data_IF_041534236404
#
_entry.id   IF_041534236404
#
_cell.length_a   1.000
_cell.length_b   1.000
_cell.length_c   1.000
_cell.angle_alpha   90.00
_cell.angle_beta   90.00
_cell.angle_gamma   90.00
#
_symmetry.space_group_name_H-M   'P 1'
#
loop_
_entity.id
_entity.type
_entity.pdbx_description
1 polymer ?
#
# COMPACT_ATOMS: atom_id res chain seq x y z
N UNK A 1 35.96 24.79 34.37
CA UNK A 1 35.23 25.14 34.71
C UNK A 1 34.03 24.95 34.56
N UNK A 2 33.00 23.69 34.42
CA UNK A 2 31.89 22.75 34.34
C UNK A 2 30.61 24.07 34.25
N UNK A 3 30.01 24.58 33.21
CA UNK A 3 28.29 25.09 33.55
C UNK A 3 27.55 24.42 34.22
N UNK A 4 26.87 24.76 35.17
CA UNK A 4 25.76 23.93 35.70
C UNK A 4 24.68 24.31 35.02
N UNK A 5 24.16 23.35 34.47
CA UNK A 5 22.29 23.53 33.81
C UNK A 5 21.61 22.55 34.79
N UNK A 6 20.71 23.22 35.03
CA UNK A 6 19.50 22.92 36.38
C UNK A 6 18.59 21.77 35.07
N UNK A 7 18.78 20.55 35.92
CA UNK A 7 17.87 19.68 35.10
C UNK A 7 16.54 19.93 35.00
N UNK A 8 15.63 20.71 35.65
CA UNK A 8 14.40 20.72 36.27
C UNK A 8 13.29 21.32 35.11
N UNK A 9 14.47 22.32 34.07
CA UNK A 9 13.46 23.30 33.33
C UNK A 9 12.97 22.79 31.80
N UNK A 10 13.32 21.31 31.41
CA UNK A 10 12.51 21.15 29.84
C UNK A 10 12.32 19.52 30.25
N UNK A 11 11.13 19.19 31.07
CA UNK A 11 10.11 18.43 30.87
C UNK A 11 8.73 19.22 31.01
N UNK A 12 8.91 20.31 29.59
CA UNK A 12 7.05 20.73 29.90
C UNK A 12 6.40 19.85 28.91
N UNK A 13 5.70 19.00 29.18
CA UNK A 13 4.98 18.38 28.95
C UNK A 13 3.87 18.97 27.85
N UNK A 14 4.68 18.45 26.38
CA UNK A 14 3.39 18.71 25.35
C UNK A 14 2.53 17.69 25.33
N UNK A 15 1.38 17.90 26.07
CA UNK A 15 0.54 17.25 26.42
C UNK A 15 -0.24 17.25 25.25
N UNK A 16 -0.15 17.07 23.98
CA UNK A 16 -0.56 16.84 22.46
C UNK A 16 -1.63 15.47 22.92
N UNK A 17 -2.61 15.76 23.33
CA UNK A 17 -4.06 15.34 23.83
C UNK A 17 -4.79 15.45 22.26
N UNK A 18 -4.59 14.38 21.59
CA UNK A 18 -5.43 13.66 20.00
C UNK A 18 -4.86 12.35 20.15
N UNK A 19 -5.62 11.38 19.99
CA UNK A 19 -5.79 9.87 19.62
C UNK A 19 -4.69 9.19 19.78
N UNK A 20 -5.19 7.85 20.91
CA UNK A 20 -4.86 6.76 20.62
C UNK A 20 -4.08 6.23 19.57
N UNK A 21 -2.87 6.22 19.76
CA UNK A 21 -1.51 6.06 18.61
C UNK A 21 -0.80 4.74 19.17
N UNK A 22 -1.38 3.77 18.33
CA UNK A 22 -0.48 2.45 19.08
C UNK A 22 0.87 3.14 18.75
N UNK A 23 1.67 3.32 19.47
CA UNK A 23 3.23 3.14 19.47
C UNK A 23 3.70 2.55 18.40
N UNK A 24 4.60 2.41 17.57
CA UNK A 24 5.28 2.10 16.75
C UNK A 24 6.07 1.18 17.44
N UNK A 25 6.90 0.24 17.29
CA UNK A 25 8.14 -0.75 18.23
C UNK A 25 9.25 -0.28 17.96
N UNK A 26 9.67 0.97 18.88
CA UNK A 26 11.01 1.42 19.23
C UNK A 26 12.07 0.06 19.22
N UNK A 27 13.02 0.24 18.57
CA UNK A 27 14.35 -0.56 19.08
C UNK A 27 15.23 0.81 19.02
N UNK A 28 16.11 0.58 20.26
CA UNK A 28 16.86 1.23 20.24
C UNK A 28 18.07 0.44 20.44
N UNK A 29 18.79 0.91 19.01
CA UNK A 29 19.88 0.04 18.59
C UNK A 29 21.43 0.61 18.62
N UNK A 30 21.68 2.07 19.35
CA UNK A 30 22.58 3.19 19.86
C UNK A 30 21.86 4.46 20.33
N UNK A 31 22.54 5.09 20.65
CA UNK A 31 22.11 5.78 21.59
C UNK A 31 21.82 7.18 20.79
N UNK A 32 21.54 7.26 19.66
CA UNK A 32 21.75 7.94 18.56
C UNK A 32 21.02 7.39 17.19
N UNK A 33 20.21 6.47 17.26
CA UNK A 33 20.01 5.98 16.04
C UNK A 33 18.43 4.87 16.60
N UNK A 34 17.45 5.40 16.40
CA UNK A 34 16.34 4.52 16.51
C UNK A 34 15.39 4.14 15.47
N UNK A 35 15.47 2.58 15.28
CA UNK A 35 14.89 2.28 13.87
C UNK A 35 13.25 1.99 14.43
N UNK A 36 12.43 2.45 13.71
CA UNK A 36 11.14 2.44 13.21
C UNK A 36 10.27 1.83 12.36
N UNK A 37 9.85 0.50 13.25
CA UNK A 37 9.61 -0.14 12.23
C UNK A 37 8.50 0.23 11.57
N UNK A 38 8.34 0.97 10.08
CA UNK A 38 7.18 1.14 9.16
C UNK A 38 6.34 0.13 8.51
N UNK A 39 7.23 -0.55 8.06
CA UNK A 39 6.60 -1.73 6.66
C UNK A 39 6.32 -3.03 7.86
N UNK A 40 4.90 -3.01 8.62
CA UNK A 40 4.19 -3.95 9.19
C UNK A 40 4.46 -5.41 7.76
N UNK A 41 4.61 -6.54 8.59
CA UNK A 41 4.74 -8.12 7.58
C UNK A 41 3.06 -8.13 7.22
N UNK A 42 1.83 -7.67 7.63
CA UNK A 42 0.43 -7.64 7.02
C UNK A 42 0.62 -6.46 5.22
N UNK A 43 0.80 -5.51 5.70
CA UNK A 43 1.10 -4.46 4.52
C UNK A 43 2.27 -5.27 2.74
N UNK A 44 2.93 -5.75 3.55
CA UNK A 44 3.23 -6.89 2.53
C UNK A 44 3.26 -7.75 2.13
N UNK A 45 2.25 -8.76 2.58
CA UNK A 45 1.62 -9.51 2.16
C UNK A 45 0.40 -8.81 1.25
N UNK A 46 -0.03 -8.07 1.76
CA UNK A 46 -1.16 -7.03 0.68
C UNK A 46 -0.30 -6.91 -0.53
N UNK A 47 0.23 -6.86 -0.41
CA UNK A 47 1.20 -5.74 -1.77
C UNK A 47 1.66 -7.00 -2.67
N UNK A 48 2.31 -7.96 -2.25
CA UNK A 48 2.34 -8.53 -2.96
C UNK A 48 0.90 -9.82 -3.63
N UNK A 49 0.32 -9.97 -2.86
CA UNK A 49 -1.16 -10.47 -3.45
C UNK A 49 -1.89 -9.56 -4.77
N UNK A 50 -1.78 -8.52 -4.70
CA UNK A 50 -2.04 -7.40 -5.67
C UNK A 50 -1.27 -7.99 -6.94
N UNK A 51 -0.15 -7.17 -6.60
CA UNK A 51 0.67 -7.77 -7.65
C UNK A 51 0.78 -9.02 -8.21
N UNK A 52 0.91 -10.05 -7.35
CA UNK A 52 0.08 -11.00 -8.62
C UNK A 52 -1.20 -11.25 -9.04
N UNK A 53 -2.13 -11.05 -8.29
CA UNK A 53 -4.00 -10.63 -9.12
C UNK A 53 -3.77 -9.42 -10.65
N UNK A 54 -2.75 -8.77 -10.23
CA UNK A 54 -2.42 -7.44 -11.92
C UNK A 54 -2.03 -8.64 -12.55
N UNK A 55 -1.16 -9.34 -12.36
CA UNK A 55 -0.24 -9.79 -13.48
C UNK A 55 -0.91 -11.03 -14.25
N UNK A 56 -1.98 -11.64 -13.36
CA UNK A 56 -2.74 -12.63 -13.70
C UNK A 56 -3.89 -12.01 -14.43
N UNK A 57 -4.18 -10.98 -14.23
CA UNK A 57 -5.33 -10.23 -14.60
C UNK A 57 -5.26 -9.43 -15.88
N UNK A 58 -3.75 -8.77 -16.44
CA UNK A 58 -3.60 -8.63 -17.48
C UNK A 58 -3.08 -9.78 -18.23
N UNK A 59 -2.43 -10.62 -17.89
CA UNK A 59 -2.14 -11.64 -19.10
C UNK A 59 -3.80 -12.60 -19.33
N UNK A 60 -4.38 -12.83 -18.28
CA UNK A 60 -5.96 -13.32 -19.02
C UNK A 60 -7.01 -12.32 -19.42
N UNK A 61 -6.42 -11.10 -19.23
CA UNK A 61 -7.40 -9.49 -20.16
C UNK A 61 -6.90 -9.66 -21.51
N UNK A 62 -5.43 -9.57 -21.87
CA UNK A 62 -5.11 -9.32 -22.66
C UNK A 62 -5.86 -10.62 -23.75
N UNK A 63 -5.65 -12.14 -22.86
CA UNK A 63 -5.72 -13.28 -23.78
C UNK A 63 -7.23 -12.99 -24.24
N UNK A 64 -8.49 -12.86 -23.27
CA UNK A 64 -9.54 -12.63 -23.66
C UNK A 64 -9.44 -11.50 -24.68
N UNK A 65 -9.05 -10.50 -24.85
CA UNK A 65 -9.44 -9.20 -25.91
C UNK A 65 -8.68 -10.06 -27.15
N UNK A 66 -7.67 -9.94 -27.45
CA UNK A 66 -6.90 -10.71 -28.46
C UNK A 66 -6.49 -11.90 -27.93
N UNK A 67 -7.01 -13.30 -28.44
CA UNK A 67 -6.41 -14.53 -28.37
C UNK A 67 -5.25 -14.59 -29.26
N UNK A 68 -4.12 -14.90 -28.29
CA UNK A 68 -3.30 -14.88 -28.69
C UNK A 68 -2.32 -16.40 -28.91
N UNK A 69 -3.11 -17.65 -27.93
CA UNK A 69 -3.04 -18.71 -27.41
C UNK A 69 -4.30 -19.67 -28.06
N UNK A 70 -4.16 -20.20 -29.31
CA UNK A 70 -5.67 -21.27 -29.83
C UNK A 70 -4.79 -22.31 -29.87
N UNK A 71 -6.06 -23.48 -29.51
CA UNK A 71 -5.76 -25.05 -29.46
C UNK A 71 -4.99 -25.09 -31.32
N UNK A 72 -3.70 -25.62 -31.05
CA UNK A 72 -3.12 -26.06 -31.72
C UNK A 72 -3.00 -27.22 -33.20
N UNK A 73 -4.34 -27.78 -32.12
CA UNK A 73 -5.07 -28.91 -33.40
C UNK A 73 -6.43 -28.29 -33.45
N UNK A 74 -7.11 -27.86 -34.73
CA UNK A 74 -8.33 -27.77 -34.71
C UNK A 74 -9.45 -29.03 -34.28
N UNK A 75 -9.38 -29.51 -33.12
CA UNK A 75 -10.05 -30.05 -32.49
C UNK A 75 -11.85 -29.61 -32.00
N UNK A 76 -12.52 -29.93 -32.23
CA UNK A 76 -14.15 -29.62 -31.93
C UNK A 76 -14.02 -28.75 -31.56
N UNK A 77 -14.97 -27.60 -30.75
CA UNK A 77 -14.94 -27.06 -29.52
C UNK A 77 -15.57 -27.45 -28.29
N UNK A 78 -16.33 -28.45 -28.14
CA UNK A 78 -16.22 -29.62 -26.94
C UNK A 78 -14.77 -29.81 -26.10
N UNK A 79 -13.82 -30.32 -26.95
CA UNK A 79 -12.17 -30.48 -26.66
C UNK A 79 -11.80 -30.02 -26.33
N UNK A 80 -11.89 -28.32 -26.53
CA UNK A 80 -11.06 -27.59 -26.13
C UNK A 80 -12.08 -26.43 -25.34
N UNK A 81 -11.53 -25.88 -24.07
CA UNK A 81 -12.71 -24.88 -23.43
C UNK A 81 -11.47 -23.42 -22.72
N UNK A 82 -10.21 -23.68 -23.73
CA UNK A 82 -9.48 -22.70 -23.16
C UNK A 82 -9.89 -21.09 -22.71
N UNK A 83 -10.80 -20.99 -23.43
CA UNK A 83 -11.58 -19.38 -23.93
C UNK A 83 -12.31 -19.01 -22.00
N UNK A 84 -12.90 -20.40 -22.29
CA UNK A 84 -13.67 -20.76 -20.80
C UNK A 84 -13.06 -20.52 -19.24
N UNK A 85 -11.99 -21.39 -19.63
CA UNK A 85 -10.80 -21.41 -18.37
C UNK A 85 -10.14 -19.73 -18.23
N UNK A 86 -9.63 -19.25 -18.84
CA UNK A 86 -9.62 -18.23 -19.48
C UNK A 86 -10.47 -16.99 -18.54
N UNK A 87 -11.21 -16.69 -19.13
CA UNK A 87 -12.48 -15.91 -18.27
C UNK A 87 -13.13 -16.25 -17.01
N UNK A 88 -13.00 -17.95 -16.68
CA UNK A 88 -13.22 -17.73 -15.04
C UNK A 88 -11.89 -17.51 -14.45
N UNK A 89 -10.81 -17.74 -15.07
CA UNK A 89 -9.43 -17.58 -13.75
C UNK A 89 -9.41 -16.11 -13.72
N UNK A 90 -9.81 -15.13 -14.88
CA UNK A 90 -9.72 -13.57 -14.85
C UNK A 90 -10.88 -13.11 -13.48
N UNK A 91 -12.29 -13.60 -14.03
CA UNK A 91 -12.79 -13.43 -12.99
C UNK A 91 -13.14 -13.43 -11.59
N UNK A 92 -12.53 -14.66 -11.48
CA UNK A 92 -12.19 -15.53 -10.18
C UNK A 92 -11.15 -14.23 -9.57
N UNK A 93 -10.29 -14.13 -9.79
CA UNK A 93 -9.30 -12.99 -9.22
C UNK A 93 -9.17 -11.81 -9.52
N UNK A 94 -10.51 -11.39 -10.26
CA UNK A 94 -11.08 -9.75 -10.32
C UNK A 94 -11.54 -9.84 -8.68
N UNK A 95 -12.65 -10.46 -8.97
CA UNK A 95 -13.58 -10.79 -7.58
C UNK A 95 -12.15 -10.82 -6.26
N UNK A 96 -11.32 -11.70 -6.44
CA UNK A 96 -10.47 -11.60 -5.21
C UNK A 96 -9.65 -10.06 -4.94
N UNK A 97 -9.33 -9.75 -5.87
CA UNK A 97 -8.55 -8.46 -5.78
C UNK A 97 -9.46 -7.43 -5.31
N UNK A 98 -10.26 -7.55 -6.06
CA UNK A 98 -11.32 -6.06 -5.81
C UNK A 98 -11.61 -6.62 -3.96
N UNK A 99 -11.92 -7.92 -3.47
CA UNK A 99 -12.25 -8.00 -2.19
C UNK A 99 -11.24 -7.36 -1.07
N UNK A 100 -9.51 -7.71 -1.75
CA UNK A 100 -8.53 -8.00 -1.31
C UNK A 100 -8.69 -5.87 -0.81
N UNK A 101 -8.72 -5.51 -2.03
CA UNK A 101 -8.48 -3.82 -2.02
C UNK A 101 -9.56 -3.09 -0.91
N UNK A 102 -11.16 -3.94 -0.93
CA UNK A 102 -11.71 -3.35 0.08
C UNK A 102 -11.59 -3.53 1.30
N UNK A 103 -10.88 -4.35 1.62
CA UNK A 103 -10.12 -5.14 3.45
C UNK A 103 -9.26 -3.73 3.23
N UNK A 104 -8.37 -3.22 1.97
CA UNK A 104 -7.48 -2.59 2.13
C UNK A 104 -7.89 -1.06 2.48
N UNK A 105 -8.84 -0.64 2.13
CA UNK A 105 -10.09 0.63 2.09
C UNK A 105 -10.77 0.51 3.76
N UNK A 106 -10.87 -0.47 3.86
CA UNK A 106 -11.33 -0.80 5.26
C UNK A 106 -10.26 -0.27 6.39
N UNK A 107 -9.43 -0.67 6.41
CA UNK A 107 -7.86 -0.86 7.04
C UNK A 107 -7.61 0.58 6.84
N UNK A 108 -7.67 1.59 5.74
CA UNK A 108 -7.19 2.81 5.84
C UNK A 108 -8.12 3.79 6.47
N UNK A 109 -9.51 3.52 6.89
CA UNK A 109 -10.60 3.61 7.54
C UNK A 109 -10.27 3.30 8.90
N UNK A 110 -10.12 2.59 9.23
CA UNK A 110 -10.24 2.02 10.72
C UNK A 110 -8.33 1.99 11.10
N UNK A 111 -7.46 1.68 10.23
CA UNK A 111 -6.05 1.80 10.55
C UNK A 111 -5.21 3.37 11.20
N UNK A 112 -3.94 2.55 11.58
CA UNK A 112 -2.87 3.57 12.20
C UNK A 112 -2.68 4.94 11.44
N UNK A 113 -2.06 6.32 12.64
CA UNK A 113 -1.86 7.24 12.05
C UNK A 113 -0.89 7.14 10.90
N UNK A 114 -0.08 6.48 10.33
CA UNK A 114 0.94 6.28 9.38
C UNK A 114 0.33 5.36 8.14
N UNK A 115 -1.08 4.71 8.28
CA UNK A 115 -1.62 3.71 7.11
C UNK A 115 -2.48 4.71 6.15
N UNK A 116 -2.79 5.84 6.95
CA UNK A 116 -4.23 6.84 6.63
C UNK A 116 -3.53 8.08 5.34
N UNK A 117 -3.60 7.45 4.54
CA UNK A 117 -3.51 8.18 3.36
C UNK A 117 -4.98 8.43 2.74
N UNK A 118 -5.17 9.47 3.60
CA UNK A 118 -6.98 9.23 3.26
C UNK A 118 -7.06 10.82 2.10
N UNK A 119 -7.44 10.39 0.57
CA UNK A 119 -7.62 10.52 -0.85
C UNK A 119 -8.52 11.67 -0.07
N UNK A 120 -9.30 11.79 0.82
CA UNK A 120 -10.41 12.60 0.71
C UNK A 120 -10.17 13.85 1.98
N UNK A 121 -9.31 13.80 2.00
CA UNK A 121 -8.50 15.18 2.60
C UNK A 121 -7.73 15.99 1.35
N UNK A 122 -8.23 17.23 1.58
CA UNK A 122 -7.47 18.08 0.57
C UNK A 122 -6.03 18.35 0.76
N UNK A 123 -5.92 18.25 2.37
CA UNK A 123 -4.37 18.11 2.57
C UNK A 123 -3.30 17.60 2.27
N UNK A 124 -3.87 16.27 1.71
CA UNK A 124 -3.27 15.00 1.45
C UNK A 124 -2.70 15.15 -0.16
N UNK A 125 -3.75 15.92 -1.07
CA UNK A 125 -3.54 16.36 -2.25
C UNK A 125 -2.35 17.36 -2.31
N UNK A 126 -2.50 18.74 -1.34
CA UNK A 126 -1.75 19.80 -1.71
C UNK A 126 -0.17 19.16 -1.21
N UNK A 127 0.01 18.40 0.20
CA UNK A 127 1.25 17.67 0.47
C UNK A 127 1.92 16.63 -1.40
N UNK A 128 1.04 16.00 -1.65
CA UNK A 128 1.84 15.18 -2.24
C UNK A 128 1.77 15.76 -3.62
N UNK A 129 1.15 17.40 -3.94
CA UNK A 129 1.35 18.26 -5.16
C UNK A 129 2.95 18.27 -4.81
N UNK A 130 2.96 19.20 -3.40
CA UNK A 130 4.82 19.61 -3.03
C UNK A 130 5.55 18.57 -3.20
N UNK A 131 5.41 17.68 -2.80
CA UNK A 131 6.47 16.34 -2.46
C UNK A 131 6.55 16.08 -4.07
N UNK A 132 5.51 16.48 -5.06
CA UNK A 132 6.08 15.86 -6.71
C UNK A 132 7.00 17.21 -7.21
N UNK A 133 6.36 18.44 -6.71
CA UNK A 133 7.40 19.51 -7.03
C UNK A 133 8.60 19.58 -6.58
N UNK A 134 8.68 19.20 -5.18
CA UNK A 134 10.28 18.49 -4.85
C UNK A 134 11.28 17.71 -5.57
N UNK A 135 10.26 17.15 -5.85
CA UNK A 135 11.17 15.52 -6.59
C UNK A 135 11.22 16.30 -8.52
N UNK A 136 10.51 17.11 -9.00
CA UNK A 136 10.80 17.66 -10.30
C UNK A 136 12.27 19.12 -9.80
N UNK A 137 12.60 19.09 -8.82
CA UNK A 137 12.72 20.34 -8.16
C UNK A 137 12.37 21.89 -9.02
N UNK A 138 11.07 21.84 -8.81
CA UNK A 138 10.31 23.02 -8.82
C UNK A 138 10.09 23.96 -7.97
N UNK A 139 9.88 25.54 -7.72
CA UNK A 139 9.80 25.76 -6.64
C UNK A 139 8.76 25.47 -5.80
N UNK A 140 9.18 25.55 -4.47
CA UNK A 140 7.67 25.21 -3.41
C UNK A 140 7.39 26.96 -3.48
N UNK A 141 6.20 27.47 -2.95
CA UNK A 141 5.51 28.77 -2.42
C UNK A 141 4.75 28.67 -1.48
#
# INVERSE_FOLDING_TARGET
MSVPTNPKIEQKQTEVIWKRSRKAKRIELNDHMVKVYVWELPVRIFHWINAFSIIVLMITGVFIGRPFVSASIQEEAYYSFLMGWARYIHFFVAFLFTINLAVRWYWVYKGNEHATSNPFRLSFWKEAFETIKYYLFMKNH
#
